data_IF_256456446599
#
_entry.id   IF_256456446599
#
_cell.length_a   1.000
_cell.length_b   1.000
_cell.length_c   1.000
_cell.angle_alpha   90.00
_cell.angle_beta   90.00
_cell.angle_gamma   90.00
#
_symmetry.space_group_name_H-M   'P 1'
#
loop_
_entity.id
_entity.type
_entity.pdbx_description
1 polymer ?
#
# COMPACT_ATOMS: atom_id res chain seq x y z
N UNK A 1 -34.88 -16.63 5.01
CA UNK A 1 -34.35 -15.29 5.75
C UNK A 1 -32.77 -15.29 6.16
N UNK A 2 -31.50 -14.90 5.32
CA UNK A 2 -30.51 -15.15 5.03
C UNK A 2 -30.22 -14.18 6.65
N UNK A 3 -28.96 -15.03 7.32
CA UNK A 3 -28.51 -14.53 8.49
C UNK A 3 -27.72 -12.98 8.11
N UNK A 4 -27.51 -12.50 9.30
CA UNK A 4 -27.11 -11.52 9.69
C UNK A 4 -25.60 -11.11 8.59
N UNK A 5 -26.34 -9.49 7.84
CA UNK A 5 -24.78 -9.00 6.99
C UNK A 5 -23.80 -8.90 8.75
N UNK A 6 -22.65 -8.79 8.16
CA UNK A 6 -21.80 -8.60 9.57
C UNK A 6 -21.82 -7.28 8.98
N UNK A 7 -21.99 -6.83 10.17
CA UNK A 7 -21.70 -5.11 10.58
C UNK A 7 -20.06 -5.10 11.19
N UNK A 8 -19.00 -5.16 10.02
CA UNK A 8 -17.76 -5.49 10.16
C UNK A 8 -17.21 -3.69 10.50
N UNK A 9 -17.23 -3.76 11.89
CA UNK A 9 -16.43 -2.33 12.29
C UNK A 9 -15.13 -2.58 11.27
N UNK A 10 -14.31 -1.63 10.59
CA UNK A 10 -13.33 -1.02 10.20
C UNK A 10 -12.24 -2.00 10.84
N UNK A 11 -11.59 -3.01 10.50
CA UNK A 11 -10.46 -4.08 11.52
C UNK A 11 -9.43 -3.40 10.90
N UNK A 12 -8.31 -3.21 12.02
CA UNK A 12 -6.87 -3.12 11.98
C UNK A 12 -6.58 -4.19 10.96
N UNK A 13 -6.01 -4.05 9.80
CA UNK A 13 -5.83 -4.85 8.77
C UNK A 13 -3.96 -5.18 9.58
N UNK A 14 -4.05 -6.41 9.29
CA UNK A 14 -2.61 -6.89 10.31
C UNK A 14 -1.05 -6.77 9.17
N UNK A 15 -1.49 -6.94 7.72
CA UNK A 15 -0.67 -7.21 6.99
C UNK A 15 -0.16 -5.02 6.99
N UNK A 16 -1.31 -4.27 6.65
CA UNK A 16 -1.18 -2.73 6.43
C UNK A 16 0.00 -2.45 7.96
N UNK A 17 -0.68 -2.64 8.74
CA UNK A 17 -0.86 -2.51 10.68
C UNK A 17 1.00 -1.77 10.88
N UNK A 18 1.81 -2.62 10.26
CA UNK A 18 2.99 -2.35 10.39
C UNK A 18 3.72 -0.95 9.74
N UNK A 19 4.65 -0.10 10.70
CA UNK A 19 4.40 0.92 9.97
C UNK A 19 5.34 1.63 9.06
N UNK A 20 6.19 0.96 8.36
CA UNK A 20 7.06 0.93 6.56
C UNK A 20 5.90 0.87 5.96
N UNK A 21 4.95 -0.44 6.38
CA UNK A 21 4.20 -0.37 5.11
C UNK A 21 2.96 0.05 5.35
N UNK A 22 2.79 0.59 6.36
CA UNK A 22 1.73 1.71 6.24
C UNK A 22 2.21 2.73 5.62
N UNK A 23 2.87 3.28 6.01
CA UNK A 23 3.93 4.40 5.15
C UNK A 23 3.42 4.14 3.64
N UNK A 24 4.41 3.25 3.04
CA UNK A 24 3.95 2.67 2.16
C UNK A 24 2.68 2.75 1.62
N UNK A 25 1.67 2.31 1.62
CA UNK A 25 0.42 2.08 1.57
C UNK A 25 0.18 3.98 1.62
N UNK A 26 0.03 4.51 2.58
CA UNK A 26 -0.23 5.95 2.44
C UNK A 26 0.45 7.05 1.79
N UNK A 27 1.69 6.85 1.14
CA UNK A 27 2.08 7.45 0.28
C UNK A 27 1.60 7.09 -1.26
N UNK A 28 1.26 5.79 -1.78
CA UNK A 28 0.76 5.91 -2.62
C UNK A 28 -0.49 6.15 -3.17
N UNK A 29 -1.17 6.12 -2.07
CA UNK A 29 -2.87 6.56 -1.90
C UNK A 29 -2.83 8.09 -2.01
N UNK A 30 -2.52 8.57 -1.20
CA UNK A 30 -2.11 10.17 -1.34
C UNK A 30 -1.40 10.80 -2.41
N UNK A 31 -0.45 9.92 -3.46
CA UNK A 31 -0.11 10.31 -4.11
C UNK A 31 -1.23 9.87 -5.83
N UNK A 32 -1.97 9.34 -5.91
CA UNK A 32 -3.39 8.86 -6.14
C UNK A 32 -2.24 7.28 -7.21
N UNK A 33 -1.76 7.01 -6.81
CA UNK A 33 -0.33 5.59 -7.01
C UNK A 33 -1.69 4.27 -6.85
N UNK A 34 -2.43 4.31 -7.88
CA UNK A 34 -3.27 3.38 -7.77
C UNK A 34 -3.96 2.68 -8.69
N UNK A 35 -4.92 1.59 -9.24
CA UNK A 35 -5.21 1.29 -10.49
C UNK A 35 -5.04 2.39 -11.97
N UNK A 36 -4.20 1.70 -12.75
CA UNK A 36 -4.08 3.53 -13.79
C UNK A 36 -3.19 4.02 -13.80
N UNK A 37 -2.64 4.45 -12.83
CA UNK A 37 -1.59 5.33 -12.14
C UNK A 37 -0.24 4.82 -11.42
N UNK A 38 0.69 4.84 -11.96
CA UNK A 38 2.27 4.14 -11.03
C UNK A 38 3.20 5.33 -10.44
N UNK A 39 3.57 4.90 -9.47
CA UNK A 39 4.89 5.56 -9.05
C UNK A 39 5.99 4.88 -9.10
N UNK A 40 7.27 6.07 -9.76
CA UNK A 40 8.64 5.33 -9.51
C UNK A 40 8.82 4.44 -8.16
N UNK A 41 9.43 3.09 -7.64
CA UNK A 41 10.03 3.15 -6.94
C UNK A 41 11.33 4.16 -6.02
N UNK A 42 12.13 4.79 -6.67
CA UNK A 42 13.15 5.76 -6.47
C UNK A 42 12.42 6.57 -5.75
N UNK A 43 11.02 7.30 -6.36
CA UNK A 43 10.12 8.34 -5.67
C UNK A 43 9.18 7.69 -4.49
N UNK A 44 8.92 6.85 -4.11
CA UNK A 44 8.52 6.00 -3.14
C UNK A 44 9.26 6.06 -2.19
N UNK A 45 10.70 5.68 -2.52
CA UNK A 45 11.94 5.47 -1.35
C UNK A 45 12.23 6.71 -1.22
N UNK A 46 12.24 8.16 -1.87
CA UNK A 46 12.68 8.96 -1.16
C UNK A 46 11.33 9.61 -0.48
N UNK A 47 9.78 9.38 -0.68
CA UNK A 47 9.18 9.42 0.12
C UNK A 47 8.75 9.37 1.41
N UNK A 48 9.49 8.14 1.07
CA UNK A 48 8.86 7.19 2.58
C UNK A 48 10.65 7.05 3.57
N UNK A 49 11.43 7.52 3.06
CA UNK A 49 12.62 7.79 3.70
C UNK A 49 13.01 6.28 3.91
N UNK A 50 12.78 5.25 3.54
CA UNK A 50 12.96 3.59 3.80
C UNK A 50 14.38 3.23 2.93
N UNK A 51 15.45 2.49 3.63
CA UNK A 51 16.10 2.28 2.66
C UNK A 51 15.64 0.94 1.64
N UNK A 52 16.97 1.11 0.77
CA UNK A 52 16.07 0.20 -0.27
C UNK A 52 15.92 -1.36 -0.01
N UNK A 53 16.68 -1.83 0.67
CA UNK A 53 16.39 -3.30 1.29
C UNK A 53 15.20 -3.48 2.26
N UNK A 54 15.26 -2.75 3.09
CA UNK A 54 13.59 -2.32 3.97
C UNK A 54 12.43 -2.21 2.94
N UNK A 55 12.56 -1.05 1.95
CA UNK A 55 11.45 -0.90 1.08
C UNK A 55 11.06 -2.23 0.44
N UNK A 56 12.19 -3.15 -0.28
CA UNK A 56 12.39 -4.25 -1.18
C UNK A 56 10.88 -5.22 -0.68
N UNK A 57 12.18 -5.57 1.02
CA UNK A 57 11.33 -6.50 1.62
C UNK A 57 9.78 -6.34 2.02
N UNK A 58 9.33 -4.70 2.63
CA UNK A 58 7.82 -4.63 2.25
C UNK A 58 6.79 -4.08 1.06
N UNK A 59 7.33 -4.20 0.22
CA UNK A 59 6.97 -4.29 -1.06
C UNK A 59 6.32 -5.73 -1.75
N UNK A 60 7.17 -6.66 -1.19
CA UNK A 60 7.40 -7.88 -1.79
C UNK A 60 6.05 -8.35 -0.36
N UNK A 61 6.39 -8.18 0.45
CA UNK A 61 5.10 -8.48 1.74
C UNK A 61 3.61 -8.03 0.78
N UNK A 62 3.65 -6.84 0.69
CA UNK A 62 1.95 -6.34 0.34
C UNK A 62 1.56 -7.30 -1.13
N UNK A 63 2.73 -7.31 -1.93
CA UNK A 63 2.70 -7.67 -3.09
C UNK A 63 2.19 -9.20 -3.21
N UNK A 64 2.46 -9.82 -2.01
CA UNK A 64 2.41 -11.92 -1.94
C UNK A 64 1.01 -11.60 -1.09
N UNK A 65 -0.06 -10.34 -0.08
CA UNK A 65 -1.14 -9.54 -0.31
C UNK A 65 -1.95 -9.04 -1.14
N UNK A 66 -1.49 -9.35 -2.13
CA UNK A 66 -2.36 -8.66 -3.06
C UNK A 66 -2.32 -7.47 -3.68
N UNK A 67 -1.85 -6.47 -2.43
CA UNK A 67 -2.16 -4.77 -2.28
C UNK A 67 -1.24 -4.05 -2.99
N UNK A 68 0.05 -4.46 -3.41
CA UNK A 68 0.10 -3.57 -4.41
C UNK A 68 0.49 -4.17 -5.54
N UNK A 69 1.02 -3.58 -7.24
CA UNK A 69 1.68 -3.95 -8.08
C UNK A 69 2.66 -3.54 -8.31
N UNK A 70 3.65 -4.88 -8.84
CA UNK A 70 5.28 -3.71 -9.62
C UNK A 70 4.95 -4.46 -10.79
N UNK A 71 5.51 -3.60 -11.58
CA UNK A 71 5.94 -3.21 -12.91
C UNK A 71 7.42 -3.16 -13.20
N UNK A 72 8.22 -4.25 -13.85
CA UNK A 72 9.24 -3.29 -14.20
C UNK A 72 9.39 -3.35 -15.97
N UNK A 73 9.90 -2.06 -16.00
CA UNK A 73 10.29 -1.34 -17.46
C UNK A 73 11.76 -1.84 -17.34
N UNK A 74 12.01 -1.81 -18.98
CA UNK A 74 13.79 -2.51 -19.09
C UNK A 74 13.94 -1.63 -19.64
N UNK A 75 15.07 -0.71 -19.33
CA UNK A 75 15.56 0.45 -20.15
C UNK A 75 16.67 -0.15 -21.68
N UNK A 76 17.02 0.50 -21.84
CA UNK A 76 18.59 0.37 -22.85
C UNK A 76 20.12 -0.16 -22.22
N UNK A 77 20.19 0.10 -20.87
CA UNK A 77 20.94 -0.18 -19.97
C UNK A 77 20.66 -0.56 -18.37
N UNK A 78 20.71 -1.04 -17.98
CA UNK A 78 20.51 -1.71 -16.82
C UNK A 78 19.91 -0.12 -15.47
N UNK A 79 20.66 0.78 -15.75
CA UNK A 79 20.79 2.08 -14.75
C UNK A 79 19.02 2.74 -15.42
N UNK A 80 18.80 2.04 -16.71
CA UNK A 80 17.50 3.00 -17.51
C UNK A 80 16.62 2.11 -16.85
N UNK A 81 16.60 0.67 -16.28
CA UNK A 81 15.38 -0.05 -15.56
C UNK A 81 14.72 0.84 -15.07
N UNK A 82 13.60 1.19 -15.13
CA UNK A 82 12.26 1.75 -13.58
C UNK A 82 11.28 0.37 -12.93
N UNK A 83 11.40 0.46 -12.07
CA UNK A 83 10.31 0.10 -10.97
C UNK A 83 9.01 0.77 -11.04
N UNK A 84 8.23 0.16 -11.36
CA UNK A 84 6.37 1.21 -11.10
C UNK A 84 5.83 0.35 -9.74
N UNK A 85 5.27 1.22 -8.77
CA UNK A 85 4.41 0.79 -8.39
C UNK A 85 3.07 1.37 -7.51
N UNK A 86 2.42 0.54 -7.77
CA UNK A 86 1.22 1.07 -7.45
C UNK A 86 0.12 -0.14 -6.50
N UNK A 87 -0.61 0.68 -5.83
CA UNK A 87 -2.13 0.45 -5.14
C UNK A 87 -2.93 -0.84 -5.86
N UNK A 88 -3.17 -1.95 -5.60
CA UNK A 88 -4.32 -2.54 -6.04
C UNK A 88 -5.84 -2.14 -5.98
N UNK A 89 -7.04 -2.01 -6.25
CA UNK A 89 -8.37 -1.78 -5.51
C UNK A 89 -8.08 -2.56 -4.31
N UNK A 90 -7.94 -3.73 -4.41
CA UNK A 90 -7.81 -4.61 -2.98
C UNK A 90 -6.70 -3.64 -2.08
N UNK A 91 -5.66 -3.23 -2.17
CA UNK A 91 -4.90 -2.76 -1.68
C UNK A 91 -5.33 -0.97 -0.80
N UNK A 92 -5.97 -0.45 -1.85
CA UNK A 92 -6.44 1.09 -1.86
C UNK A 92 -7.57 0.83 -0.79
N UNK A 93 -8.51 -0.08 -0.99
CA UNK A 93 -9.58 -0.60 -0.37
C UNK A 93 -9.19 -1.04 1.12
N UNK A 94 -8.13 -1.73 1.16
CA UNK A 94 -7.77 -2.26 2.52
C UNK A 94 -6.88 -1.22 3.32
N UNK A 95 -6.18 -0.34 2.92
CA UNK A 95 -5.21 1.35 3.61
C UNK A 95 -6.68 1.84 4.02
N UNK A 96 -7.75 2.15 3.07
CA UNK A 96 -8.73 3.31 3.33
C UNK A 96 -9.57 2.90 4.99
N UNK A 97 -9.86 1.38 4.63
CA UNK A 97 -10.35 0.97 5.96
C UNK A 97 -9.60 0.58 6.77
N UNK A 98 -8.73 0.43 6.98
CA UNK A 98 -7.59 0.81 8.28
C UNK A 98 -7.49 1.94 8.87
N UNK A 99 -7.20 2.50 7.89
CA UNK A 99 -7.85 4.46 8.17
C UNK A 99 -8.86 4.66 9.04
N UNK A 100 -9.57 4.29 8.75
CA UNK A 100 -11.38 4.46 9.32
C UNK A 100 -11.15 3.69 11.26
N UNK A 101 -10.31 2.47 10.69
CA UNK A 101 -10.60 1.38 12.45
C UNK A 101 -9.85 2.52 13.30
N UNK A 102 -8.36 3.14 12.80
CA UNK A 102 -7.34 3.91 13.41
C UNK A 102 -8.36 5.04 14.04
N UNK A 103 -9.46 5.57 13.22
CA UNK A 103 -10.25 6.85 13.65
C UNK A 103 -11.24 6.54 14.63
N UNK A 104 -11.69 5.23 14.41
CA UNK A 104 -12.92 4.67 14.99
C UNK A 104 -12.66 4.45 16.54
N UNK A 105 -11.40 4.63 16.65
CA UNK A 105 -10.21 4.36 18.04
C UNK A 105 -10.59 5.14 18.82
N UNK A 106 -10.60 6.59 17.95
CA UNK A 106 -11.13 8.04 18.95
C UNK A 106 -12.00 8.51 18.87
N UNK A 107 -12.67 8.25 18.41
CA UNK A 107 -14.11 8.55 18.42
C UNK A 107 -14.94 9.24 19.48
N UNK A 108 -15.51 9.85 20.01
CA UNK A 108 -15.92 10.24 21.52
C UNK A 108 -14.99 10.34 22.39
N UNK A 109 -13.45 10.66 21.85
CA UNK A 109 -12.96 11.13 23.00
C UNK A 109 -13.12 12.80 23.16
#
# INVERSE_FOLDING_TARGET
MPKDAPNQSPELDPVIHPINRLRICATLYSAGATDGRQMKYSKLAELTELPADTLSKQLKHLEDHGYISRTREYGSTRAKDAVWVALTEAGAQAYAQHVEALKAMTEGL
#
